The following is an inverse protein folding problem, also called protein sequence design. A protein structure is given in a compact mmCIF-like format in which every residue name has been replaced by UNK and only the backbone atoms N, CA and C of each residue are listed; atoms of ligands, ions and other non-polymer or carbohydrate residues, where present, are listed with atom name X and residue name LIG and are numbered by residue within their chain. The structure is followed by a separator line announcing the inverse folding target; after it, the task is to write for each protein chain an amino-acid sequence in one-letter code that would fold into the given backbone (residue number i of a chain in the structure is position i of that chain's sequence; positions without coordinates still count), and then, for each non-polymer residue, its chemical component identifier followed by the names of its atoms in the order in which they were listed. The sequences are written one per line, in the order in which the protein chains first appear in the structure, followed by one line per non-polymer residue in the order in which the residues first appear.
data_IF_689527965523
#
_entry.id   IF_689527965523
#
_cell.length_a   1.000
_cell.length_b   1.000
_cell.length_c   1.000
_cell.angle_alpha   90.00
_cell.angle_beta   90.00
_cell.angle_gamma   90.00
#
_symmetry.space_group_name_H-M   'P 1'
#
loop_
_entity.id
_entity.type
_entity.pdbx_description
1 polymer ?
#
# COMPACT_ATOMS: atom_id res chain seq x y z
N UNK A 1 -1.16 22.35 17.84
CA UNK A 1 -0.45 21.05 18.21
C UNK A 1 0.86 21.29 17.68
N UNK A 2 1.74 21.68 18.31
CA UNK A 2 3.48 21.61 17.49
C UNK A 2 3.75 20.13 17.75
N UNK A 3 3.90 19.88 16.61
CA UNK A 3 4.32 18.08 16.60
C UNK A 3 5.96 18.79 16.47
N UNK A 4 6.96 19.07 17.09
CA UNK A 4 8.33 19.23 17.38
C UNK A 4 8.89 17.44 17.24
N UNK A 5 9.18 17.32 16.39
CA UNK A 5 9.84 15.43 16.86
C UNK A 5 10.73 15.51 17.11
N UNK A 6 10.15 15.18 18.84
CA UNK A 6 11.05 14.99 19.97
C UNK A 6 12.55 14.57 19.68
N UNK A 7 12.50 13.20 18.70
CA UNK A 7 13.56 12.32 18.91
C UNK A 7 13.52 12.76 16.73
N UNK A 8 14.71 12.96 16.26
CA UNK A 8 15.57 13.12 14.94
C UNK A 8 16.04 12.14 14.83
N UNK A 9 15.57 10.80 13.82
CA UNK A 9 16.19 9.90 13.10
C UNK A 9 17.28 10.65 11.92
N UNK A 10 18.73 10.24 13.17
CA UNK A 10 20.14 10.70 11.99
C UNK A 10 20.62 9.51 11.33
N UNK A 11 19.86 8.09 10.75
CA UNK A 11 20.47 7.24 9.79
C UNK A 11 22.05 7.53 9.03
N UNK A 12 22.64 6.29 9.04
CA UNK A 12 23.52 6.38 8.43
C UNK A 12 23.45 5.85 7.33
N UNK A 13 24.43 5.88 5.82
CA UNK A 13 24.08 5.71 4.52
C UNK A 13 23.02 4.52 4.38
N UNK A 14 24.03 3.28 5.38
CA UNK A 14 23.34 2.00 4.74
C UNK A 14 21.82 2.16 5.24
N UNK A 15 21.66 2.84 6.52
CA UNK A 15 20.33 2.97 6.62
C UNK A 15 19.35 3.56 6.05
N UNK A 16 19.84 4.42 5.05
CA UNK A 16 19.03 5.12 4.41
C UNK A 16 18.97 4.07 3.29
N UNK A 17 19.88 3.60 2.56
CA UNK A 17 19.87 2.82 1.79
C UNK A 17 18.67 1.71 1.99
N UNK A 18 18.60 0.94 3.25
CA UNK A 18 17.82 0.05 3.23
C UNK A 18 16.86 0.40 3.57
N UNK A 19 16.23 1.95 4.05
CA UNK A 19 14.95 2.23 4.41
C UNK A 19 14.24 2.85 2.79
N UNK A 20 14.96 3.46 1.87
CA UNK A 20 14.68 3.45 0.65
C UNK A 20 14.70 1.92 -0.14
N UNK A 21 15.34 1.03 -0.41
CA UNK A 21 14.89 -0.32 -0.78
C UNK A 21 13.44 -0.40 -0.13
N UNK A 22 12.83 -0.81 1.33
CA UNK A 22 12.41 -1.46 2.02
C UNK A 22 10.81 -0.17 1.63
N UNK A 23 10.90 1.27 1.33
CA UNK A 23 10.06 2.12 0.79
C UNK A 23 9.77 1.63 -0.69
N UNK A 24 10.69 1.70 -1.58
CA UNK A 24 10.47 1.28 -2.98
C UNK A 24 9.68 -0.55 -3.10
N UNK A 25 10.23 -1.17 -2.40
CA UNK A 25 9.59 -2.51 -2.87
C UNK A 25 7.95 -2.09 -2.26
N UNK A 26 7.44 -1.74 -0.81
CA UNK A 26 6.39 -1.19 -0.65
C UNK A 26 5.53 -1.11 -1.77
N UNK A 27 6.38 0.26 -2.24
CA UNK A 27 5.63 1.18 -3.31
C UNK A 27 5.31 0.12 -4.74
N UNK A 28 6.54 -0.62 -5.11
CA UNK A 28 5.40 -1.55 -6.28
C UNK A 28 4.88 -2.68 -5.95
N UNK A 29 4.83 -3.11 -4.61
CA UNK A 29 3.66 -4.05 -4.06
C UNK A 29 2.46 -3.45 -4.14
N UNK A 30 2.08 -2.15 -3.71
CA UNK A 30 0.90 -1.42 -4.08
C UNK A 30 0.63 -1.26 -5.14
N UNK A 31 1.45 -1.11 -6.08
CA UNK A 31 0.85 -0.56 -7.58
C UNK A 31 0.78 -1.70 -7.68
N UNK A 32 1.54 -2.97 -7.74
CA UNK A 32 1.43 -4.61 -8.03
C UNK A 32 -0.06 -4.47 -7.89
N UNK A 33 -0.23 -4.70 -6.41
CA UNK A 33 -1.77 -5.08 -5.89
C UNK A 33 -2.71 -4.36 -6.56
N UNK A 34 -2.52 -3.20 -6.88
CA UNK A 34 -3.60 -2.10 -7.59
C UNK A 34 -4.17 -2.67 -8.92
N UNK A 35 -3.28 -3.20 -9.61
CA UNK A 35 -3.45 -3.38 -10.85
C UNK A 35 -3.73 -4.92 -10.58
N UNK A 36 -3.85 -5.77 -9.63
CA UNK A 36 -4.92 -7.31 -9.34
C UNK A 36 -6.32 -6.83 -8.82
N UNK A 37 -6.18 -5.61 -8.43
CA UNK A 37 -7.87 -5.41 -7.44
C UNK A 37 -8.27 -4.82 -8.76
N UNK A 38 -7.89 -4.16 -10.09
CA UNK A 38 -8.98 -3.57 -10.79
C UNK A 38 -9.09 -4.43 -11.70
N UNK A 39 -8.47 -5.93 -11.86
CA UNK A 39 -9.36 -6.85 -12.60
C UNK A 39 -10.67 -7.68 -11.71
N UNK A 40 -10.22 -7.18 -10.44
CA UNK A 40 -11.55 -7.76 -10.04
C UNK A 40 -13.20 -7.01 -10.06
N UNK A 41 -14.05 -7.54 -10.62
CA UNK A 41 -15.37 -7.22 -10.48
C UNK A 41 -16.15 -6.26 -9.43
N UNK A 42 -16.40 -5.16 -9.61
CA UNK A 42 -17.26 -4.42 -8.39
C UNK A 42 -18.40 -5.54 -7.81
N UNK A 43 -18.95 -6.61 -8.44
CA UNK A 43 -19.60 -7.73 -7.89
C UNK A 43 -19.38 -8.42 -6.89
N UNK A 44 -18.28 -8.70 -7.12
CA UNK A 44 -17.48 -9.74 -6.00
C UNK A 44 -17.30 -9.36 -4.71
N UNK A 45 -17.66 -8.01 -4.47
CA UNK A 45 -17.51 -7.89 -3.07
C UNK A 45 -18.25 -6.18 -2.92
N UNK A 46 -18.20 -5.98 -1.37
CA UNK A 46 -17.35 -4.78 -0.96
C UNK A 46 -16.13 -3.97 -1.19
N UNK A 47 -15.33 -2.79 -1.25
CA UNK A 47 -14.07 -2.72 -1.55
C UNK A 47 -12.84 -2.98 -0.79
N UNK A 48 -13.89 -3.79 0.61
CA UNK A 48 -12.94 -4.40 1.59
C UNK A 48 -12.72 -5.54 1.73
N UNK A 49 -13.50 -6.57 0.84
CA UNK A 49 -13.47 -7.84 0.58
C UNK A 49 -12.96 -8.21 -0.66
N UNK A 50 -12.85 -7.08 -1.62
CA UNK A 50 -11.95 -7.10 -2.97
C UNK A 50 -10.56 -7.07 -2.51
N UNK A 51 -10.18 -5.69 -1.49
CA UNK A 51 -8.63 -5.43 -1.63
C UNK A 51 -8.15 -6.91 -0.62
N UNK A 52 -9.13 -7.46 0.13
CA UNK A 52 -8.10 -8.58 0.98
C UNK A 52 -8.32 -10.02 -0.26
N UNK A 53 -8.89 -9.95 -1.57
CA UNK A 53 -8.95 -11.14 -2.40
C UNK A 53 -7.03 -11.09 -2.64
N UNK A 54 -7.17 -10.15 -3.23
CA UNK A 54 -5.34 -9.74 -3.25
C UNK A 54 -4.10 -9.86 -2.31
N UNK A 55 -4.79 -9.00 -1.52
CA UNK A 55 -3.78 -9.60 0.16
C UNK A 55 -3.50 -11.13 0.12
N UNK A 56 -5.18 -11.33 0.08
CA UNK A 56 -4.33 -13.27 0.51
C UNK A 56 -3.67 -13.64 -0.15
N UNK A 57 -3.40 -13.26 -1.66
CA UNK A 57 -2.97 -13.71 -2.54
C UNK A 57 -0.85 -13.71 -2.47
N UNK A 58 -0.73 -12.67 -1.79
CA UNK A 58 0.45 -12.27 -0.86
C UNK A 58 1.73 -13.26 -0.73
N UNK A 59 1.44 -14.17 -0.39
CA UNK A 59 1.49 -15.77 0.11
C UNK A 59 2.41 -16.48 -1.24
N UNK A 60 1.82 -16.88 -2.00
CA UNK A 60 2.17 -17.07 -3.17
C UNK A 60 3.23 -16.01 -3.95
N UNK A 61 2.45 -14.95 -3.63
CA UNK A 61 3.42 -13.54 -4.57
C UNK A 61 4.62 -13.41 -4.10
N UNK A 62 5.39 -13.95 -2.26
CA UNK A 62 6.43 -14.39 -2.08
C UNK A 62 7.16 -15.31 -2.72
N UNK A 63 6.39 -16.25 -3.25
CA UNK A 63 7.03 -17.64 -4.13
C UNK A 63 7.64 -17.22 -5.15
N UNK A 64 7.44 -16.05 -5.83
CA UNK A 64 8.04 -15.13 -7.34
C UNK A 64 8.73 -14.23 -7.09
N UNK A 65 8.37 -12.94 -6.25
CA UNK A 65 9.27 -12.20 -5.66
C UNK A 65 9.77 -12.18 -4.64
N UNK A 66 10.80 -12.34 -4.55
CA UNK A 66 11.74 -12.67 -3.59
C UNK A 66 12.35 -11.47 -2.34
N UNK A 67 12.16 -10.73 -3.28
CA UNK A 67 12.24 -9.04 -2.40
C UNK A 67 11.39 -9.00 -1.29
N UNK A 68 9.96 -9.43 -1.29
CA UNK A 68 8.99 -9.36 -0.21
C UNK A 68 9.47 -10.22 0.61
N UNK A 69 10.50 -11.39 0.96
CA UNK A 69 10.80 -11.77 2.29
C UNK A 69 11.84 -11.05 3.07
N UNK A 70 12.19 -10.09 2.42
CA UNK A 70 13.02 -9.35 3.19
C UNK A 70 12.14 -8.15 4.05
N UNK A 71 10.68 -7.94 3.75
CA UNK A 71 9.75 -7.81 4.35
C UNK A 71 9.01 -7.80 5.32
N UNK A 72 8.84 -7.21 6.89
CA UNK A 72 8.24 -8.50 7.40
C UNK A 72 6.48 -8.35 7.41
N UNK A 73 5.55 -9.03 7.27
CA UNK A 73 4.43 -9.60 6.62
C UNK A 73 3.08 -8.60 7.10
N UNK A 74 3.26 -8.06 7.83
CA UNK A 74 2.40 -7.14 8.56
C UNK A 74 2.45 -5.70 7.58
N UNK A 75 3.76 -5.38 7.30
CA UNK A 75 4.03 -4.22 6.09
C UNK A 75 3.98 -4.45 4.99
N UNK A 76 4.06 -5.39 4.79
CA UNK A 76 3.60 -5.82 3.01
C UNK A 76 1.82 -5.97 2.88
N UNK A 77 0.80 -6.55 3.98
CA UNK A 77 -0.23 -6.80 4.15
C UNK A 77 -0.59 -4.90 4.24
N UNK A 78 -0.30 -4.14 4.89
CA UNK A 78 -0.67 -3.20 5.12
C UNK A 78 -0.46 -2.28 3.68
N UNK A 79 0.71 -2.57 3.07
CA UNK A 79 0.67 -1.96 1.59
C UNK A 79 -0.34 -2.29 0.67
N UNK A 80 -1.13 -3.34 0.95
CA UNK A 80 -2.02 -3.68 -0.19
C UNK A 80 -3.16 -3.17 0.60
N UNK A 81 -3.33 -3.26 2.03
CA UNK A 81 -4.47 -2.34 2.39
C UNK A 81 -5.10 -0.98 2.81
N UNK A 82 -3.62 -0.40 2.40
CA UNK A 82 -3.61 1.00 1.56
C UNK A 82 -4.42 1.28 0.72
N UNK A 83 -4.66 0.45 -0.50
CA UNK A 83 -5.58 0.48 -1.10
C UNK A 83 -6.54 1.24 -1.11
N UNK A 84 -7.63 0.45 -0.03
CA UNK A 84 -9.13 0.67 0.87
C UNK A 84 -9.05 1.91 1.25
N UNK A 85 -7.91 2.43 1.71
CA UNK A 85 -7.87 4.17 2.59
C UNK A 85 -7.57 4.69 1.72
N UNK A 86 -6.82 4.40 0.51
CA UNK A 86 -6.90 5.63 -1.51
C UNK A 86 -8.14 5.76 -1.27
N UNK A 87 -8.66 4.49 -1.69
CA UNK A 87 -9.96 4.89 -2.96
C UNK A 87 -11.08 5.47 -1.70
N UNK A 88 -11.49 5.55 -0.09
CA UNK A 88 -11.69 5.97 0.22
C UNK A 88 -11.68 6.84 0.51
N UNK A 89 -10.71 7.61 0.61
CA UNK A 89 -10.19 9.28 0.89
C UNK A 89 -10.91 9.93 -0.65
N UNK A 90 -10.11 9.19 -1.73
CA UNK A 90 -11.09 9.74 -3.29
C UNK A 90 -11.82 9.68 -2.84
N UNK A 91 -12.81 8.98 -2.13
CA UNK A 91 -14.09 9.32 -2.45
C UNK A 91 -14.91 10.19 -1.21
N UNK A 92 -14.21 10.23 -0.51
CA UNK A 92 -14.52 11.77 0.15
C UNK A 92 -14.09 13.10 0.06
N UNK A 93 -13.48 12.88 -0.70
CA UNK A 93 -12.95 14.17 -1.31
C UNK A 93 -13.85 14.28 -2.31
N UNK A 94 -14.19 13.89 -3.44
CA UNK A 94 -15.48 13.97 -4.40
C UNK A 94 -16.28 14.52 -3.89
N UNK A 95 -17.37 13.80 -2.90
CA UNK A 95 -18.53 14.31 -2.06
C UNK A 95 -18.49 15.52 -1.63
N UNK A 96 -17.28 16.02 -1.20
CA UNK A 96 -16.77 17.26 -0.81
C UNK A 96 -16.89 18.47 -1.74
N UNK A 97 -16.98 18.06 -2.88
CA UNK A 97 -16.72 18.87 -4.39
C UNK A 97 -15.58 19.25 -4.66
N UNK A 98 -14.24 18.58 -4.06
CA UNK A 98 -12.57 19.05 -4.92
C UNK A 98 -12.65 18.35 -6.54
N UNK A 99 -12.05 18.68 -6.63
CA UNK A 99 -11.74 18.28 -8.36
C UNK A 99 -10.44 17.06 -8.19
N UNK A 100 -10.94 16.09 -7.92
CA UNK A 100 -9.44 14.97 -7.60
C UNK A 100 -9.78 13.94 -8.86
N UNK A 101 -8.60 13.11 -8.68
CA UNK A 101 -8.54 12.25 -9.93
C UNK A 101 -9.53 10.41 -9.11
N UNK A 102 -9.19 9.77 -10.24
CA UNK A 102 -9.52 8.35 -9.80
C UNK A 102 -8.52 7.31 -9.58
N UNK A 103 -8.29 6.59 -8.60
CA UNK A 103 -7.49 5.62 -8.39
C UNK A 103 -7.60 4.29 -9.48
N UNK A 104 -7.09 4.06 -10.72
CA UNK A 104 -7.65 3.09 -11.93
C UNK A 104 -6.33 2.36 -12.20
#
# INVERSE_FOLDING_TARGET
MYYAYRFRLKPTTEQRELLDYHRDTCRQLYNHALREFNKIPESEGTLNQRVRQVRDQLTDLKGWWDELNDLYSTVTQAAVMRIEDSITALGELKDKGYNVGSLN
#
